data_IF_289800060418
#
_entry.id   IF_289800060418
#
_cell.length_a   1.000
_cell.length_b   1.000
_cell.length_c   1.000
_cell.angle_alpha   90.00
_cell.angle_beta   90.00
_cell.angle_gamma   90.00
#
_symmetry.space_group_name_H-M   'P 1'
#
loop_
_entity.id
_entity.type
_entity.pdbx_description
1 polymer ?
#
# COMPACT_ATOMS: atom_id res chain seq x y z
N UNK A 1 17.68 -24.83 -41.73
CA UNK A 1 18.74 -25.64 -40.31
C UNK A 1 17.23 -26.76 -40.54
N UNK A 2 18.45 -28.37 -39.96
CA UNK A 2 17.88 -29.72 -40.41
C UNK A 2 16.88 -29.20 -39.07
N UNK A 3 15.62 -30.00 -39.35
CA UNK A 3 15.01 -30.43 -38.27
C UNK A 3 15.79 -31.44 -37.24
N UNK A 4 15.52 -31.91 -35.81
CA UNK A 4 15.92 -32.44 -34.60
C UNK A 4 15.80 -33.78 -35.01
N UNK A 5 16.53 -34.89 -35.96
CA UNK A 5 16.14 -35.85 -36.18
C UNK A 5 16.97 -37.34 -35.39
N UNK A 6 15.88 -36.73 -34.18
CA UNK A 6 16.40 -37.38 -33.03
C UNK A 6 17.40 -37.05 -32.46
N UNK A 7 18.38 -36.70 -32.54
CA UNK A 7 20.10 -35.95 -32.57
C UNK A 7 19.49 -35.48 -30.53
N UNK A 8 20.38 -35.89 -30.05
CA UNK A 8 20.36 -35.46 -29.20
C UNK A 8 20.47 -33.30 -28.60
N UNK A 9 19.74 -32.62 -28.11
CA UNK A 9 19.93 -31.45 -27.76
C UNK A 9 20.78 -30.78 -27.84
N UNK A 10 22.15 -31.22 -26.79
CA UNK A 10 23.34 -30.74 -26.69
C UNK A 10 24.38 -30.57 -28.24
N UNK A 11 23.76 -31.55 -28.84
CA UNK A 11 24.97 -31.52 -30.48
C UNK A 11 24.38 -30.45 -31.07
N UNK A 12 23.04 -30.69 -31.29
CA UNK A 12 22.24 -29.12 -32.12
C UNK A 12 22.51 -27.81 -31.43
N UNK A 13 22.49 -28.03 -30.38
CA UNK A 13 22.99 -26.51 -29.90
C UNK A 13 24.43 -26.16 -30.35
N UNK A 14 25.14 -26.90 -29.70
CA UNK A 14 26.55 -26.67 -30.11
C UNK A 14 26.35 -26.30 -31.83
N UNK A 15 26.37 -27.09 -32.30
CA UNK A 15 26.20 -27.26 -33.83
C UNK A 15 25.76 -25.91 -34.36
N UNK A 16 24.19 -25.27 -33.88
CA UNK A 16 24.14 -24.01 -34.07
C UNK A 16 24.73 -22.83 -33.62
N UNK A 17 24.91 -23.03 -31.99
CA UNK A 17 25.89 -22.26 -31.77
C UNK A 17 27.40 -21.67 -32.32
N UNK A 18 27.99 -23.08 -32.89
CA UNK A 18 29.20 -23.00 -33.78
C UNK A 18 29.06 -22.16 -35.05
N UNK A 19 27.88 -22.66 -35.93
CA UNK A 19 27.62 -21.64 -36.61
C UNK A 19 27.48 -20.07 -36.84
N UNK A 20 26.54 -19.89 -35.40
CA UNK A 20 26.62 -18.28 -34.91
C UNK A 20 27.70 -17.62 -34.91
N UNK A 21 28.46 -18.08 -34.43
CA UNK A 21 30.32 -17.63 -34.17
C UNK A 21 30.92 -17.56 -34.94
N UNK A 22 31.00 -18.72 -36.14
CA UNK A 22 31.17 -18.71 -37.42
C UNK A 22 31.04 -17.40 -38.34
N UNK A 23 29.59 -16.90 -38.10
CA UNK A 23 29.40 -15.95 -39.01
C UNK A 23 29.83 -14.58 -37.97
N UNK A 24 29.59 -14.46 -36.91
CA UNK A 24 29.74 -12.93 -36.08
C UNK A 24 30.77 -13.61 -35.01
N UNK A 25 32.01 -13.59 -35.31
CA UNK A 25 33.66 -13.86 -34.33
C UNK A 25 33.50 -12.49 -33.55
N UNK A 26 33.24 -12.35 -32.44
CA UNK A 26 33.85 -11.49 -31.39
C UNK A 26 33.68 -11.34 -29.73
N UNK A 27 34.48 -11.20 -28.91
CA UNK A 27 34.27 -10.41 -27.84
C UNK A 27 32.97 -10.43 -27.27
N UNK A 28 31.97 -9.76 -27.72
CA UNK A 28 30.88 -9.45 -27.31
C UNK A 28 29.84 -10.77 -27.74
N UNK A 29 29.98 -11.18 -28.65
CA UNK A 29 29.56 -12.69 -28.78
C UNK A 29 29.80 -13.52 -27.83
N UNK A 30 30.57 -13.95 -27.34
CA UNK A 30 31.45 -15.12 -26.53
C UNK A 30 30.73 -14.38 -24.85
N UNK A 31 31.17 -13.26 -24.80
CA UNK A 31 30.98 -12.93 -23.32
C UNK A 31 29.51 -12.66 -23.52
N UNK A 32 28.73 -12.07 -24.01
CA UNK A 32 27.26 -11.13 -23.85
C UNK A 32 26.31 -11.90 -23.96
N UNK A 33 26.41 -13.05 -25.58
CA UNK A 33 25.10 -13.68 -25.90
C UNK A 33 25.22 -15.05 -25.50
N UNK A 34 23.71 -15.61 -24.79
CA UNK A 34 23.51 -17.43 -24.89
C UNK A 34 23.00 -17.57 -26.15
N UNK A 35 21.86 -19.04 -26.19
CA UNK A 35 21.00 -19.08 -26.76
C UNK A 35 19.72 -19.85 -25.96
N UNK A 36 18.85 -19.68 -26.71
CA UNK A 36 17.40 -19.79 -26.48
C UNK A 36 17.42 -21.35 -27.06
N UNK A 37 16.56 -22.12 -26.04
CA UNK A 37 15.86 -23.77 -26.91
C UNK A 37 14.24 -23.08 -27.20
N UNK A 38 14.13 -23.19 -27.91
CA UNK A 38 12.63 -23.14 -28.34
C UNK A 38 11.73 -24.07 -29.00
N UNK A 39 10.92 -25.06 -28.14
CA UNK A 39 10.11 -26.32 -28.84
C UNK A 39 8.80 -26.03 -29.12
N UNK A 40 8.69 -25.88 -30.45
CA UNK A 40 6.84 -25.95 -30.86
C UNK A 40 6.42 -27.47 -30.97
N UNK A 41 5.25 -27.69 -30.56
CA UNK A 41 4.79 -28.85 -30.80
C UNK A 41 3.52 -28.61 -31.79
N UNK A 42 3.34 -28.89 -32.71
CA UNK A 42 2.19 -29.15 -34.00
C UNK A 42 0.92 -29.98 -33.00
N UNK A 43 0.16 -29.16 -32.41
CA UNK A 43 -1.23 -30.01 -31.81
C UNK A 43 -1.99 -30.85 -32.75
N UNK A 44 -1.64 -30.69 -34.45
CA UNK A 44 -3.00 -31.11 -35.67
C UNK A 44 -1.86 -32.80 -35.45
N UNK A 45 -0.75 -32.38 -35.83
CA UNK A 45 -0.01 -33.70 -36.35
C UNK A 45 1.34 -34.25 -35.17
N UNK A 46 1.20 -33.59 -34.20
CA UNK A 46 2.24 -34.10 -33.01
C UNK A 46 3.56 -33.61 -33.74
N UNK A 47 3.95 -32.76 -34.55
CA UNK A 47 5.50 -32.56 -34.99
C UNK A 47 6.04 -31.46 -34.05
N UNK A 48 7.20 -32.16 -33.23
CA UNK A 48 8.09 -31.49 -31.98
C UNK A 48 9.30 -30.58 -33.18
N UNK A 49 9.43 -29.52 -33.09
CA UNK A 49 10.01 -28.42 -33.82
C UNK A 49 11.14 -27.50 -32.91
N UNK A 50 12.18 -28.22 -32.68
CA UNK A 50 13.23 -27.61 -32.00
C UNK A 50 13.94 -26.38 -32.47
N UNK A 51 14.34 -25.28 -32.03
CA UNK A 51 15.36 -23.97 -32.73
C UNK A 51 16.27 -23.66 -31.21
N UNK A 52 17.74 -23.28 -31.74
CA UNK A 52 18.73 -22.79 -30.82
C UNK A 52 19.05 -21.40 -31.82
N UNK A 53 17.90 -20.31 -30.88
CA UNK A 53 18.37 -18.90 -31.35
C UNK A 53 19.37 -17.99 -30.31
N UNK A 54 20.04 -17.84 -30.96
CA UNK A 54 21.09 -16.61 -30.26
C UNK A 54 20.18 -15.21 -29.63
N UNK A 55 20.21 -15.01 -28.70
CA UNK A 55 20.12 -13.77 -27.92
C UNK A 55 21.37 -13.11 -27.02
N UNK A 56 21.34 -11.81 -27.11
CA UNK A 56 22.02 -10.76 -26.25
C UNK A 56 21.18 -10.07 -25.04
N UNK A 57 19.63 -10.05 -25.28
CA UNK A 57 19.45 -9.24 -24.33
C UNK A 57 18.01 -9.84 -23.57
N UNK A 58 17.57 -9.82 -22.59
CA UNK A 58 16.86 -10.72 -21.28
C UNK A 58 15.75 -9.43 -20.80
N UNK A 59 14.70 -9.51 -21.27
CA UNK A 59 13.57 -8.73 -20.61
C UNK A 59 13.51 -9.67 -19.12
N UNK A 60 14.00 -8.40 -18.17
CA UNK A 60 13.40 -8.65 -17.14
C UNK A 60 12.03 -7.90 -16.55
N UNK A 61 11.13 -8.13 -15.76
CA UNK A 61 9.89 -7.23 -15.11
C UNK A 61 10.58 -6.59 -14.19
N UNK A 62 10.61 -5.34 -14.47
CA UNK A 62 11.08 -4.82 -13.27
C UNK A 62 9.64 -4.67 -12.25
N UNK A 63 10.29 -4.76 -11.19
CA UNK A 63 9.30 -4.68 -9.76
C UNK A 63 8.57 -3.69 -10.10
N UNK A 64 7.10 -3.13 -10.53
CA UNK A 64 6.51 -2.36 -10.26
C UNK A 64 6.56 -1.87 -8.96
N UNK A 65 6.22 -0.51 -8.66
CA UNK A 65 6.18 -0.11 -7.12
C UNK A 65 4.96 -0.40 -6.85
N UNK A 66 4.56 -1.66 -6.16
CA UNK A 66 2.37 -1.57 -6.49
C UNK A 66 2.41 -1.47 -5.27
N UNK A 67 3.51 -1.04 -4.29
CA UNK A 67 3.39 -0.37 -2.86
C UNK A 67 3.96 1.34 -2.88
N UNK A 68 2.77 1.85 -1.65
CA UNK A 68 2.99 2.62 -1.36
C UNK A 68 3.90 3.00 -0.09
N UNK A 69 4.09 3.51 0.83
CA UNK A 69 4.41 3.89 2.02
C UNK A 69 3.85 5.27 2.78
N UNK A 70 2.85 5.02 3.41
CA UNK A 70 2.10 5.79 3.99
C UNK A 70 2.71 6.04 6.03
N UNK A 71 2.68 7.12 5.90
CA UNK A 71 2.85 7.77 7.10
C UNK A 71 1.56 7.94 8.05
N UNK A 72 1.08 8.15 8.89
CA UNK A 72 -0.80 8.11 9.74
C UNK A 72 -0.19 8.41 11.33
N UNK A 73 -0.40 9.20 11.62
CA UNK A 73 -0.60 9.88 13.01
C UNK A 73 -2.08 8.93 13.90
N UNK A 74 -2.05 8.32 14.87
CA UNK A 74 -2.74 7.17 15.59
C UNK A 74 -3.20 8.02 16.55
N UNK A 75 -3.99 8.74 16.95
CA UNK A 75 -4.99 9.23 18.44
C UNK A 75 -5.22 8.22 19.47
N UNK A 76 -4.51 7.87 20.33
CA UNK A 76 -5.31 7.67 21.61
C UNK A 76 -6.22 8.88 22.47
N UNK A 77 -7.29 8.59 21.87
CA UNK A 77 -8.56 9.52 22.88
C UNK A 77 -8.83 8.87 23.96
N UNK A 78 -8.20 8.05 24.49
CA UNK A 78 -8.59 7.67 25.82
C UNK A 78 -6.87 7.95 27.13
N UNK A 79 -6.72 8.81 26.19
CA UNK A 79 -5.32 9.18 27.00
C UNK A 79 -4.63 8.19 27.69
N UNK A 80 -4.76 7.00 26.68
CA UNK A 80 -3.27 6.00 27.21
C UNK A 80 -2.04 6.35 26.64
N UNK A 81 -2.06 6.88 25.88
CA UNK A 81 -0.70 7.71 24.64
C UNK A 81 -1.14 9.01 24.44
N UNK A 82 0.34 9.00 23.77
CA UNK A 82 0.30 10.66 22.95
C UNK A 82 0.48 9.37 21.82
N UNK A 83 -0.20 10.79 20.83
CA UNK A 83 -0.30 10.69 18.99
C UNK A 83 1.15 10.13 18.80
N UNK A 84 0.91 8.80 18.32
CA UNK A 84 2.32 8.35 17.28
C UNK A 84 2.25 8.04 16.01
N UNK A 85 2.83 8.44 15.24
CA UNK A 85 2.83 8.33 13.85
C UNK A 85 3.56 6.81 13.81
N UNK A 86 2.77 6.43 12.39
CA UNK A 86 3.28 4.79 12.14
C UNK A 86 3.13 5.02 10.32
N UNK A 87 4.29 4.23 10.03
CA UNK A 87 4.70 3.74 8.48
C UNK A 87 3.85 3.00 8.02
N UNK A 88 3.05 2.59 7.24
CA UNK A 88 3.04 1.60 6.41
C UNK A 88 3.25 1.55 5.61
N UNK A 89 3.45 0.19 4.66
CA UNK A 89 3.66 -0.11 3.30
C UNK A 89 2.10 -0.67 2.88
N UNK A 90 0.91 0.00 1.52
CA UNK A 90 0.15 -0.84 1.44
C UNK A 90 0.33 -0.69 -0.13
N UNK A 91 -0.32 -1.20 -1.09
CA UNK A 91 -0.91 -1.10 -2.50
C UNK A 91 -1.47 0.12 -2.80
N UNK A 92 -0.67 0.71 -3.82
CA UNK A 92 -1.17 1.55 -4.06
C UNK A 92 -2.33 1.60 -4.69
N UNK A 93 -3.03 0.88 -5.22
CA UNK A 93 -4.44 0.39 -5.72
C UNK A 93 -5.36 -0.53 -4.56
N UNK A 94 -4.66 -0.66 -3.32
CA UNK A 94 -5.64 -1.52 -2.26
C UNK A 94 -6.62 -0.54 -1.96
N UNK A 95 -7.45 -0.46 -1.03
CA UNK A 95 -8.45 -0.17 -0.38
C UNK A 95 -8.50 0.47 1.22
N UNK A 96 -8.94 1.51 1.57
CA UNK A 96 -8.80 1.78 3.20
C UNK A 96 -9.06 0.59 3.81
N UNK A 97 -9.72 -0.87 3.92
CA UNK A 97 -9.41 -1.61 4.88
C UNK A 97 -8.15 -2.28 5.15
N UNK A 98 -7.69 -2.35 3.64
CA UNK A 98 -6.00 -3.02 3.64
C UNK A 98 -5.47 -2.11 4.63
N UNK A 99 -5.43 -0.06 4.36
CA UNK A 99 -4.59 0.59 5.47
C UNK A 99 -5.22 0.46 6.55
N UNK A 100 -6.17 -0.05 6.94
CA UNK A 100 -6.92 0.08 8.65
C UNK A 100 -6.26 -1.40 9.21
N UNK A 101 -6.09 -2.29 8.06
CA UNK A 101 -5.63 -3.74 8.79
C UNK A 101 -3.99 -3.68 8.77
N UNK A 102 -3.27 -2.65 7.73
CA UNK A 102 -1.72 -2.88 7.64
C UNK A 102 -1.58 -1.75 9.32
N UNK A 103 -2.31 -0.71 9.53
CA UNK A 103 -2.31 0.00 10.79
C UNK A 103 -2.61 -0.46 12.10
N UNK A 104 -3.36 -1.26 11.82
CA UNK A 104 -4.23 -1.92 13.81
C UNK A 104 -3.40 -3.28 13.53
N UNK A 105 -1.97 -3.65 12.63
CA UNK A 105 -1.37 -4.57 12.82
C UNK A 105 0.52 -4.06 13.44
N UNK A 106 0.02 -2.93 13.14
CA UNK A 106 1.36 -2.35 13.62
C UNK A 106 1.57 -1.61 14.98
N UNK A 107 0.02 -1.39 15.24
CA UNK A 107 -0.37 -0.17 16.46
C UNK A 107 -0.30 -1.23 17.26
N UNK A 108 -0.65 -2.65 16.81
CA UNK A 108 -0.96 -3.78 18.33
C UNK A 108 -2.72 -3.29 18.50
N UNK A 109 -3.28 -3.02 17.78
CA UNK A 109 -4.63 -3.42 17.81
C UNK A 109 -5.68 -4.10 18.54
N UNK A 110 -5.94 -3.89 19.54
CA UNK A 110 -7.35 -5.11 20.14
C UNK A 110 -8.18 -5.50 19.40
N UNK A 111 -8.79 -6.40 20.11
CA UNK A 111 -9.95 -7.05 18.82
C UNK A 111 -11.46 -6.89 19.18
N UNK A 112 -11.40 -5.67 20.56
CA UNK A 112 -12.33 -4.45 21.07
C UNK A 112 -12.18 -2.97 21.08
N UNK A 113 -11.36 -2.95 19.70
CA UNK A 113 -10.70 -1.61 19.51
C UNK A 113 -11.34 -1.62 17.96
N UNK A 114 -11.21 -0.07 17.27
CA UNK A 114 -11.30 0.19 15.88
C UNK A 114 -10.56 1.23 15.67
N UNK A 115 -10.10 1.46 14.83
CA UNK A 115 -9.58 2.65 13.91
C UNK A 115 -10.12 3.50 12.83
N UNK A 116 -11.19 4.45 13.47
CA UNK A 116 -11.23 5.32 12.33
C UNK A 116 -10.60 6.74 11.85
N UNK A 117 -10.60 6.45 10.20
CA UNK A 117 -9.52 7.65 9.65
C UNK A 117 -10.36 8.94 9.26
N UNK A 118 -9.39 9.29 9.19
CA UNK A 118 -9.93 11.00 8.53
C UNK A 118 -9.22 11.78 8.12
N UNK A 119 -9.41 12.38 7.80
CA UNK A 119 -8.53 13.59 7.01
C UNK A 119 -8.27 14.69 7.67
N UNK A 120 -7.65 15.59 7.87
CA UNK A 120 -7.82 16.65 8.73
C UNK A 120 -7.18 17.81 7.72
N UNK A 121 -7.68 18.79 7.69
CA UNK A 121 -7.50 20.21 6.36
C UNK A 121 -7.99 21.32 8.34
N UNK A 122 -6.74 22.62 8.03
CA UNK A 122 -7.12 23.92 8.87
C UNK A 122 -7.55 23.40 9.92
N UNK A 123 -7.12 22.06 10.70
CA UNK A 123 -7.15 21.80 12.15
C UNK A 123 -8.76 21.52 12.35
N UNK A 124 -9.56 20.84 11.12
CA UNK A 124 -10.81 20.15 11.10
C UNK A 124 -10.85 19.51 10.35
N UNK A 125 -12.04 18.35 10.61
CA UNK A 125 -11.85 17.17 10.08
C UNK A 125 -12.76 17.61 8.87
N UNK A 126 -11.85 17.12 7.73
CA UNK A 126 -12.73 17.55 6.27
C UNK A 126 -13.62 16.39 6.08
N UNK A 127 -13.24 14.88 6.27
CA UNK A 127 -14.07 13.90 6.20
C UNK A 127 -13.59 13.02 6.85
N UNK A 128 -14.85 11.85 6.78
CA UNK A 128 -13.97 10.47 7.48
C UNK A 128 -13.88 9.60 6.29
N UNK A 129 -13.02 8.68 6.07
CA UNK A 129 -12.76 7.64 5.30
C UNK A 129 -13.73 6.22 5.96
N UNK A 130 -14.88 6.36 6.34
CA UNK A 130 -15.42 5.33 6.75
C UNK A 130 -16.25 4.64 5.57
N UNK A 131 -15.91 4.51 4.25
CA UNK A 131 -15.91 2.86 3.50
C UNK A 131 -14.74 2.41 3.47
N UNK A 132 -14.90 0.87 3.37
CA UNK A 132 -13.74 0.19 3.42
C UNK A 132 -13.31 -0.33 2.12
N UNK A 133 -14.26 -0.31 1.58
CA UNK A 133 -13.51 -0.44 -0.37
C UNK A 133 -13.10 1.39 -1.08
N UNK A 134 -13.09 2.25 -0.08
CA UNK A 134 -12.44 3.34 -0.85
C UNK A 134 -11.23 3.53 -1.33
N UNK A 135 -11.13 3.58 -2.54
CA UNK A 135 -9.37 3.55 -3.17
C UNK A 135 -8.49 4.48 -2.91
N UNK A 136 -7.19 3.83 -2.03
CA UNK A 136 -5.92 4.50 -1.56
C UNK A 136 -5.92 5.45 -2.61
N UNK A 137 -5.47 5.60 -3.96
CA UNK A 137 -5.23 6.87 -4.85
C UNK A 137 -6.04 7.63 -4.78
N UNK A 138 -7.46 7.88 -4.12
CA UNK A 138 -7.75 9.14 -3.97
C UNK A 138 -7.29 9.57 -2.87
N UNK A 139 -6.39 9.31 -2.36
CA UNK A 139 -5.51 10.05 -1.17
C UNK A 139 -4.56 10.42 -1.68
N UNK A 140 -4.46 11.63 -1.36
CA UNK A 140 -3.34 12.24 -1.97
C UNK A 140 -1.64 12.46 -0.95
N UNK A 141 -0.73 12.91 -1.86
CA UNK A 141 0.44 12.05 -0.30
C UNK A 141 0.38 13.63 0.16
N UNK A 142 0.07 14.97 -0.10
CA UNK A 142 -0.07 16.36 0.68
C UNK A 142 -1.08 16.30 1.62
N UNK A 143 -2.38 15.27 1.63
CA UNK A 143 -3.31 15.19 2.62
C UNK A 143 -2.79 14.35 3.86
N UNK A 144 -3.61 15.44 4.98
CA UNK A 144 -3.23 15.05 6.46
C UNK A 144 -4.45 13.90 6.86
N UNK A 145 -4.03 12.76 7.11
CA UNK A 145 -4.34 11.48 7.05
C UNK A 145 -4.46 11.11 8.33
N UNK A 146 -5.08 11.23 9.22
CA UNK A 146 -5.12 10.74 10.73
C UNK A 146 -5.73 9.39 11.36
N UNK A 147 -5.48 8.52 12.28
CA UNK A 147 -6.42 7.40 12.42
C UNK A 147 -6.64 7.64 14.21
N UNK A 148 -7.76 7.81 14.67
CA UNK A 148 -8.39 7.75 15.90
C UNK A 148 -8.22 6.28 16.56
N UNK A 149 -8.30 5.53 17.95
CA UNK A 149 -8.01 4.26 18.16
C UNK A 149 -9.05 4.45 19.03
N UNK A 150 -10.08 3.91 18.67
CA UNK A 150 -11.52 3.99 19.64
C UNK A 150 -11.90 2.53 19.98
N UNK A 151 -12.39 2.31 21.17
CA UNK A 151 -13.31 0.88 21.61
C UNK A 151 -14.35 0.46 20.68
N UNK A 152 -14.53 -0.23 20.31
CA UNK A 152 -15.84 -1.03 19.39
C UNK A 152 -16.69 -0.83 19.99
N UNK A 153 -17.50 0.19 19.70
CA UNK A 153 -19.35 0.73 20.03
C UNK A 153 -20.30 0.26 19.44
N UNK A 154 -21.27 -0.15 19.62
CA UNK A 154 -22.58 -0.29 19.01
C UNK A 154 -23.16 1.47 18.86
N UNK A 155 -23.68 1.63 17.78
CA UNK A 155 -23.97 3.05 17.45
C UNK A 155 -23.96 4.19 18.58
N UNK A 156 -22.94 4.96 18.46
CA UNK A 156 -22.94 5.88 19.85
C UNK A 156 -22.78 7.34 18.67
N UNK A 157 -22.98 8.26 19.58
CA UNK A 157 -23.00 9.90 18.97
C UNK A 157 -21.45 10.18 18.83
N UNK A 158 -21.07 10.67 17.89
CA UNK A 158 -19.59 10.71 17.46
C UNK A 158 -19.47 12.20 18.16
N UNK A 159 -18.49 12.46 19.20
CA UNK A 159 -18.02 14.09 19.33
C UNK A 159 -17.10 14.04 19.03
N UNK A 160 -16.69 15.41 18.39
CA UNK A 160 -15.54 15.76 17.86
C UNK A 160 -15.00 17.29 18.83
N UNK A 161 -13.86 17.25 18.96
CA UNK A 161 -13.64 17.89 20.31
C UNK A 161 -12.30 18.85 19.39
N UNK A 162 -12.42 20.10 19.64
CA UNK A 162 -11.92 21.21 18.60
C UNK A 162 -11.00 22.08 19.89
N UNK A 163 -9.63 22.26 19.79
CA UNK A 163 -8.83 22.95 20.42
C UNK A 163 -8.57 24.39 20.01
N UNK A 164 -9.39 25.21 20.52
CA UNK A 164 -9.40 27.07 20.30
C UNK A 164 -8.77 27.80 21.71
N UNK A 165 -7.79 28.84 21.15
CA UNK A 165 -6.96 29.84 21.48
C UNK A 165 -7.29 31.08 21.41
N UNK A 166 -8.01 31.40 22.49
CA UNK A 166 -8.83 33.19 22.45
C UNK A 166 -6.96 33.95 22.18
N UNK A 167 -7.27 34.33 21.18
CA UNK A 167 -6.55 35.78 20.65
C UNK A 167 -6.14 36.56 21.54
N UNK A 168 -5.09 37.18 22.00
CA UNK A 168 -4.87 38.12 23.00
C UNK A 168 -5.07 39.73 22.28
N UNK A 169 -5.71 40.04 21.17
CA UNK A 169 -6.21 40.98 20.63
C UNK A 169 -7.72 41.29 20.68
N UNK A 170 -7.99 42.41 21.48
CA UNK A 170 -9.35 42.39 21.71
C UNK A 170 -10.30 42.51 20.32
N UNK A 171 -11.12 41.41 20.20
CA UNK A 171 -11.70 41.34 18.60
C UNK A 171 -11.29 40.44 17.66
N UNK A 172 -10.30 39.64 18.43
CA UNK A 172 -9.94 38.74 17.22
C UNK A 172 -10.98 37.25 17.02
N UNK A 173 -10.90 36.89 15.69
CA UNK A 173 -11.57 35.52 15.13
C UNK A 173 -10.85 33.95 16.05
N UNK A 174 -11.95 33.63 17.64
CA UNK A 174 -11.06 32.52 17.24
C UNK A 174 -10.42 31.48 16.92
N UNK A 175 -8.80 31.19 16.88
CA UNK A 175 -8.14 30.49 15.74
C UNK A 175 -7.81 28.94 16.66
N UNK A 176 -8.79 27.92 15.71
CA UNK A 176 -8.64 26.90 15.90
C UNK A 176 -7.30 26.13 15.67
N UNK A 177 -6.52 25.28 16.62
CA UNK A 177 -5.09 24.70 16.50
C UNK A 177 -5.25 23.34 17.00
N UNK A 178 -4.32 22.43 16.12
CA UNK A 178 -3.71 20.76 16.39
C UNK A 178 -4.90 20.00 15.53
N UNK A 179 -4.80 19.04 15.86
CA UNK A 179 -5.70 17.65 15.20
C UNK A 179 -6.28 17.67 16.13
N UNK A 180 -7.94 17.88 15.77
CA UNK A 180 -9.23 17.28 16.19
C UNK A 180 -9.30 16.04 16.80
N UNK A 181 -9.56 15.65 18.44
CA UNK A 181 -10.02 14.19 19.12
C UNK A 181 -11.22 14.23 18.88
N UNK A 182 -11.56 12.82 18.36
CA UNK A 182 -12.98 12.42 18.57
C UNK A 182 -13.18 10.93 19.06
N UNK A 183 -14.26 11.11 19.89
CA UNK A 183 -14.50 10.01 20.53
C UNK A 183 -15.79 9.78 20.26
N UNK A 184 -16.97 8.79 21.17
CA UNK A 184 -17.72 8.50 21.23
C UNK A 184 -18.47 8.28 22.52
N UNK A 185 -19.82 9.15 22.81
CA UNK A 185 -20.62 9.53 23.52
C UNK A 185 -21.51 7.98 23.92
N UNK A 186 -21.50 7.26 25.27
CA UNK A 186 -22.70 6.19 25.55
C UNK A 186 -23.99 6.92 25.49
N UNK A 187 -24.96 6.44 24.91
CA UNK A 187 -26.58 6.20 25.46
C UNK A 187 -26.74 6.58 26.62
N UNK A 188 -26.96 7.49 27.36
CA UNK A 188 -27.04 7.70 28.40
C UNK A 188 -26.56 7.89 29.68
N UNK A 189 -26.57 9.19 30.43
CA UNK A 189 -27.65 9.18 31.07
C UNK A 189 -28.39 10.32 31.12
N UNK A 190 -29.41 10.96 30.82
CA UNK A 190 -30.50 11.86 31.39
C UNK A 190 -29.67 12.90 31.65
N UNK A 191 -29.39 14.20 31.23
CA UNK A 191 -29.00 15.23 32.09
C UNK A 191 -27.38 15.96 31.59
N UNK A 192 -27.50 16.96 30.68
CA UNK A 192 -26.45 17.82 30.09
C UNK A 192 -25.70 18.20 31.26
N UNK A 193 -24.94 17.47 31.61
CA UNK A 193 -24.29 17.70 33.35
C UNK A 193 -23.10 16.17 33.51
N UNK A 194 -22.02 16.27 32.92
CA UNK A 194 -21.24 15.11 33.62
C UNK A 194 -19.91 15.10 32.72
N UNK A 195 -19.39 16.33 32.20
CA UNK A 195 -18.21 16.61 31.08
C UNK A 195 -16.97 16.21 32.31
N UNK A 196 -17.52 17.07 33.66
CA UNK A 196 -16.71 16.62 34.54
C UNK A 196 -16.55 15.21 35.48
N UNK A 197 -16.84 14.52 35.05
CA UNK A 197 -16.70 13.05 35.48
C UNK A 197 -15.73 12.24 34.94
N UNK A 198 -15.36 12.48 33.61
CA UNK A 198 -14.40 12.08 32.83
C UNK A 198 -13.03 12.28 32.75
N UNK A 199 -12.91 13.74 33.06
CA UNK A 199 -11.51 14.02 33.13
C UNK A 199 -10.68 14.27 34.37
N UNK A 200 -9.77 12.91 34.56
CA UNK A 200 -9.00 12.82 35.64
C UNK A 200 -8.26 12.36 35.29
#
# INVERSE_FOLDING_TARGET
MKDSDNRPDEEVAYECWKNHMARNDSLIVDECQGQYKSTLVCPECGKISITFDPFMYLSLPLPSTVTRAMTITVFYCDGSGLPMPYTVNVLKHGCCRDLCQALGTACCLKSDEMLLLAEVYENKIYRYLENPLESLTSIKDEEHIVAYRLKNGARKTKLEILHRCPDNVKGGDRKIFGTPLVTYLVEDPQYGANIEAYVH
#
